data_IF_397523436961
#
_entry.id   IF_397523436961
#
_cell.length_a   1.000
_cell.length_b   1.000
_cell.length_c   1.000
_cell.angle_alpha   90.00
_cell.angle_beta   90.00
_cell.angle_gamma   90.00
#
_symmetry.space_group_name_H-M   'P 1'
#
loop_
_entity.id
_entity.type
_entity.pdbx_description
1 polymer ?
#
# COMPACT_ATOMS: atom_id res chain seq x y z
N UNK A 1 14.83 -57.56 35.16
CA UNK A 1 15.26 -57.56 33.66
C UNK A 1 15.54 -55.76 32.87
N UNK A 2 16.65 -55.10 33.01
CA UNK A 2 16.85 -54.00 32.53
C UNK A 2 16.61 -53.72 30.95
N UNK A 3 16.42 -52.59 30.74
CA UNK A 3 16.75 -52.24 29.50
C UNK A 3 16.69 -50.78 29.49
N UNK A 4 18.09 -49.95 29.18
CA UNK A 4 18.73 -48.63 28.97
C UNK A 4 17.95 -47.78 28.10
N UNK A 5 18.39 -46.85 28.31
CA UNK A 5 17.93 -45.93 26.95
C UNK A 5 19.24 -45.28 26.47
N UNK A 6 18.99 -45.61 25.00
CA UNK A 6 20.30 -45.20 23.82
C UNK A 6 20.03 -43.89 24.15
N UNK A 7 21.04 -43.57 23.88
CA UNK A 7 22.36 -41.97 23.58
C UNK A 7 22.12 -41.79 21.64
N UNK A 8 21.33 -40.62 21.57
CA UNK A 8 21.27 -39.69 20.21
C UNK A 8 21.73 -38.17 20.46
N UNK A 9 22.11 -37.76 21.71
CA UNK A 9 22.17 -35.68 21.93
C UNK A 9 23.49 -35.62 21.87
N UNK A 10 24.55 -36.15 20.99
CA UNK A 10 25.74 -35.52 21.01
C UNK A 10 26.36 -35.21 19.47
N UNK A 11 25.95 -35.91 18.42
CA UNK A 11 26.57 -35.39 17.25
C UNK A 11 25.78 -34.71 16.21
N UNK A 12 24.40 -33.77 16.53
CA UNK A 12 23.70 -32.66 16.27
C UNK A 12 24.48 -31.24 16.71
N UNK A 13 24.86 -31.53 17.52
CA UNK A 13 25.45 -30.31 18.52
C UNK A 13 26.44 -29.74 17.68
N UNK A 14 27.64 -31.02 17.22
CA UNK A 14 29.54 -30.43 16.40
C UNK A 14 28.77 -30.12 15.12
N UNK A 15 27.63 -30.77 14.62
CA UNK A 15 27.20 -30.18 13.22
C UNK A 15 26.86 -28.41 13.21
N UNK A 16 26.17 -28.07 13.84
CA UNK A 16 25.91 -26.78 14.10
C UNK A 16 27.31 -25.63 14.22
N UNK A 17 28.20 -26.12 15.48
CA UNK A 17 29.13 -25.59 15.54
C UNK A 17 30.13 -25.27 14.12
N UNK A 18 30.36 -26.25 13.41
CA UNK A 18 31.22 -26.33 12.20
C UNK A 18 30.77 -24.61 11.30
N UNK A 19 29.60 -24.91 10.91
CA UNK A 19 28.67 -23.69 10.15
C UNK A 19 28.60 -22.38 10.33
N UNK A 20 28.79 -22.13 11.65
CA UNK A 20 29.04 -20.47 12.39
C UNK A 20 30.52 -20.25 11.95
N UNK A 21 31.58 -20.95 11.85
CA UNK A 21 32.64 -20.49 11.57
C UNK A 21 33.10 -20.20 10.31
N UNK A 22 32.52 -20.44 9.40
CA UNK A 22 32.81 -20.39 7.78
C UNK A 22 32.13 -18.80 7.47
N UNK A 23 30.92 -18.97 7.93
CA UNK A 23 30.18 -17.51 7.28
C UNK A 23 30.99 -16.21 8.10
N UNK A 24 31.29 -16.62 9.10
CA UNK A 24 32.45 -15.27 9.93
C UNK A 24 33.07 -14.79 9.55
N UNK A 25 34.13 -15.89 8.44
CA UNK A 25 35.36 -15.72 7.74
C UNK A 25 34.72 -14.97 6.31
N UNK A 26 34.26 -15.16 5.30
CA UNK A 26 33.88 -14.34 4.26
C UNK A 26 33.47 -13.25 4.61
N UNK A 27 32.72 -12.48 5.55
CA UNK A 27 32.22 -11.28 6.13
C UNK A 27 33.47 -10.55 6.43
N UNK A 28 34.56 -10.94 6.61
CA UNK A 28 36.12 -9.95 7.04
C UNK A 28 36.52 -9.75 6.05
N UNK A 29 36.80 -10.01 4.55
CA UNK A 29 37.71 -9.89 3.03
C UNK A 29 36.93 -8.74 2.72
N UNK A 30 35.34 -8.41 2.37
CA UNK A 30 34.55 -7.54 1.98
C UNK A 30 35.27 -6.31 2.29
N UNK A 31 35.39 -6.07 3.84
CA UNK A 31 35.02 -4.69 4.60
C UNK A 31 36.45 -3.65 4.59
N UNK A 32 37.67 -4.48 3.37
CA UNK A 32 39.16 -3.77 3.53
C UNK A 32 39.85 -3.32 2.46
N UNK A 33 38.63 -3.31 1.31
CA UNK A 33 38.81 -3.04 -0.04
C UNK A 33 38.30 -1.20 -0.36
N UNK A 34 37.40 -0.78 0.34
CA UNK A 34 36.38 0.90 0.10
C UNK A 34 36.99 1.88 0.59
N UNK A 35 38.43 1.40 2.08
CA UNK A 35 38.97 2.93 2.69
C UNK A 35 40.24 3.24 2.10
N UNK A 36 40.59 3.59 0.55
CA UNK A 36 41.31 4.58 -0.32
C UNK A 36 41.28 5.04 -1.29
N UNK A 37 40.43 6.46 -0.98
CA UNK A 37 40.03 6.94 -2.11
C UNK A 37 39.28 8.00 -1.72
N UNK A 38 39.49 9.15 -0.57
CA UNK A 38 39.02 10.78 -0.59
C UNK A 38 39.89 11.10 0.68
N UNK A 39 41.08 11.57 0.26
CA UNK A 39 41.69 12.40 1.17
C UNK A 39 42.63 13.13 -0.08
N UNK A 40 42.74 14.32 0.42
CA UNK A 40 43.34 15.51 -0.57
C UNK A 40 42.30 16.20 -1.31
N UNK A 41 41.56 17.18 -1.06
CA UNK A 41 42.79 18.39 -1.47
C UNK A 41 41.79 20.03 -0.97
N UNK A 42 42.39 20.31 0.10
CA UNK A 42 42.19 21.92 0.46
C UNK A 42 43.19 22.48 0.72
N UNK A 43 43.81 23.71 0.23
CA UNK A 43 44.52 24.73 0.42
C UNK A 43 44.81 25.49 -0.49
N UNK A 44 44.27 27.12 -1.11
CA UNK A 44 44.91 27.95 -1.36
C UNK A 44 45.24 27.83 -2.98
N UNK A 45 44.62 29.24 -3.83
CA UNK A 45 45.52 30.39 -4.76
C UNK A 45 45.21 31.36 -4.87
N UNK A 46 45.47 32.48 -4.73
CA UNK A 46 44.90 34.32 -5.32
C UNK A 46 44.96 34.16 -7.00
N UNK A 47 43.39 35.20 -7.24
CA UNK A 47 43.74 35.72 -8.54
C UNK A 47 44.41 35.74 -9.48
N UNK A 48 44.27 35.95 -10.88
CA UNK A 48 44.65 36.48 -11.76
C UNK A 48 43.66 36.24 -12.95
N UNK A 49 42.96 36.96 -13.83
CA UNK A 49 42.34 37.20 -14.82
C UNK A 49 42.33 36.88 -16.24
N UNK A 50 41.98 36.46 -17.37
CA UNK A 50 41.64 37.09 -18.52
C UNK A 50 40.93 36.64 -18.74
N UNK A 51 40.02 37.16 -19.92
CA UNK A 51 38.67 36.75 -20.47
C UNK A 51 38.34 35.34 -21.35
N UNK A 52 37.81 34.81 -21.21
CA UNK A 52 37.11 33.42 -22.14
C UNK A 52 35.56 33.50 -22.09
N UNK A 53 35.18 33.93 -23.44
CA UNK A 53 33.75 34.06 -23.87
C UNK A 53 32.93 32.48 -23.32
N UNK A 54 32.25 33.04 -22.60
CA UNK A 54 31.12 32.52 -22.18
C UNK A 54 29.85 31.94 -23.16
N UNK A 55 30.09 31.01 -23.91
CA UNK A 55 29.21 30.90 -24.67
C UNK A 55 27.98 30.56 -23.93
N UNK A 56 26.50 31.11 -23.96
CA UNK A 56 25.72 30.42 -23.09
C UNK A 56 25.26 29.44 -24.10
N UNK A 57 25.04 28.24 -23.77
CA UNK A 57 24.24 27.47 -24.43
C UNK A 57 22.82 27.10 -23.18
N UNK A 58 22.10 27.72 -24.06
CA UNK A 58 20.58 27.83 -23.22
C UNK A 58 20.29 26.05 -23.20
N UNK A 59 21.20 25.49 -22.70
CA UNK A 59 20.56 24.23 -22.29
C UNK A 59 18.97 24.32 -22.09
N UNK A 60 17.97 24.11 -23.16
CA UNK A 60 16.67 24.21 -22.29
C UNK A 60 16.32 22.94 -21.54
N UNK A 61 16.33 23.24 -20.17
CA UNK A 61 15.86 21.66 -19.10
C UNK A 61 14.44 21.90 -19.59
N UNK A 62 14.17 20.35 -20.21
CA UNK A 62 12.49 20.31 -20.69
C UNK A 62 12.00 20.07 -18.74
N UNK A 63 11.52 20.83 -18.44
CA UNK A 63 10.77 20.77 -17.35
C UNK A 63 9.61 19.51 -18.15
N UNK A 64 9.88 18.22 -17.66
CA UNK A 64 9.28 17.39 -18.06
C UNK A 64 8.08 17.87 -17.11
N UNK A 65 6.81 17.87 -18.22
CA UNK A 65 5.53 18.04 -17.55
C UNK A 65 4.90 16.78 -16.90
N UNK A 66 4.71 17.09 -15.29
CA UNK A 66 4.42 15.93 -14.91
C UNK A 66 2.91 16.18 -15.98
N UNK A 67 2.62 14.67 -16.40
CA UNK A 67 1.08 14.39 -17.38
C UNK A 67 -0.05 14.85 -16.41
N UNK A 68 -0.70 15.40 -16.44
CA UNK A 68 -1.93 15.60 -15.35
C UNK A 68 -2.67 13.94 -15.21
N UNK A 69 -2.69 13.67 -13.82
CA UNK A 69 -2.63 12.83 -12.92
C UNK A 69 -4.03 11.98 -13.76
N UNK A 70 -3.52 11.05 -14.83
CA UNK A 70 -4.60 10.42 -15.32
C UNK A 70 -6.08 10.24 -14.43
N UNK A 71 -7.06 10.69 -14.94
CA UNK A 71 -8.57 10.75 -14.35
C UNK A 71 -9.04 9.66 -15.06
N UNK A 72 -10.23 8.93 -14.51
CA UNK A 72 -10.72 8.63 -15.63
C UNK A 72 -11.76 9.54 -16.92
N UNK A 73 -10.96 9.25 -18.17
CA UNK A 73 -11.35 10.00 -19.14
C UNK A 73 -12.28 9.56 -20.40
N UNK A 74 -13.52 9.24 -19.82
CA UNK A 74 -13.98 8.42 -20.65
C UNK A 74 -15.93 9.84 -20.90
N UNK A 75 -16.02 9.91 -22.36
CA UNK A 75 -17.35 10.67 -21.74
C UNK A 75 -18.36 10.19 -21.36
N UNK A 76 -18.94 10.84 -20.82
CA UNK A 76 -20.44 10.87 -19.52
C UNK A 76 -21.93 9.79 -20.21
N UNK A 77 -21.16 8.70 -20.99
CA UNK A 77 -22.08 8.13 -21.73
C UNK A 77 -22.37 6.31 -21.23
N UNK A 78 -23.53 5.77 -21.49
CA UNK A 78 -23.57 4.35 -20.89
C UNK A 78 -22.55 3.56 -21.04
N UNK A 79 -22.37 3.54 -22.04
CA UNK A 79 -20.99 2.50 -22.26
C UNK A 79 -19.95 2.36 -21.30
N UNK A 80 -19.41 3.82 -21.38
CA UNK A 80 -17.95 4.33 -20.14
C UNK A 80 -18.87 4.32 -18.56
N UNK A 81 -20.03 4.50 -18.48
CA UNK A 81 -20.77 4.13 -17.08
C UNK A 81 -20.39 2.25 -16.73
N UNK A 82 -21.24 1.43 -17.89
CA UNK A 82 -21.09 0.29 -17.63
C UNK A 82 -19.88 -0.19 -17.37
N UNK A 83 -18.57 0.17 -18.29
CA UNK A 83 -17.34 -0.35 -18.12
C UNK A 83 -16.80 0.30 -16.60
N UNK A 84 -17.16 1.31 -16.55
CA UNK A 84 -16.32 1.65 -15.02
C UNK A 84 -16.97 1.02 -14.00
N UNK A 85 -18.33 0.68 -13.84
CA UNK A 85 -18.94 -0.22 -12.83
C UNK A 85 -18.63 -1.28 -12.96
N UNK A 86 -18.30 -2.16 -14.40
CA UNK A 86 -17.99 -3.03 -14.40
C UNK A 86 -16.20 -3.50 -13.60
N UNK A 87 -15.43 -2.40 -14.35
CA UNK A 87 -14.59 -2.54 -13.28
C UNK A 87 -14.29 -2.63 -11.66
N UNK A 88 -14.57 -1.88 -11.21
CA UNK A 88 -15.58 -1.85 -9.94
C UNK A 88 -15.83 -2.62 -9.40
N UNK A 89 -16.66 -3.61 -9.64
CA UNK A 89 -17.49 -4.91 -9.71
C UNK A 89 -16.06 -5.51 -9.39
N UNK A 90 -15.49 -6.21 -10.92
CA UNK A 90 -14.21 -6.66 -10.27
C UNK A 90 -12.88 -7.02 -9.70
N UNK A 91 -12.80 -5.42 -9.70
CA UNK A 91 -12.04 -5.24 -8.71
C UNK A 91 -12.55 -5.60 -7.31
N UNK A 92 -13.74 -5.19 -6.88
CA UNK A 92 -14.08 -5.32 -5.45
C UNK A 92 -14.30 -6.81 -5.07
N UNK A 93 -14.73 -7.66 -6.19
CA UNK A 93 -14.54 -9.18 -6.78
C UNK A 93 -13.20 -9.92 -5.76
N UNK A 94 -12.40 -9.05 -6.70
CA UNK A 94 -10.35 -9.66 -5.96
C UNK A 94 -10.41 -9.30 -5.26
N UNK A 95 -10.47 -8.45 -4.47
CA UNK A 95 -10.42 -7.75 -3.03
C UNK A 95 -10.91 -8.68 -2.19
N UNK A 96 -12.18 -8.63 -2.00
CA UNK A 96 -12.85 -9.75 -1.69
C UNK A 96 -12.31 -11.45 -1.33
N UNK A 97 -12.32 -11.94 -2.37
CA UNK A 97 -11.16 -13.09 -2.56
C UNK A 97 -9.92 -13.58 -2.55
N UNK A 98 -8.91 -12.55 -1.84
CA UNK A 98 -7.27 -12.63 -1.61
C UNK A 98 -7.38 -11.84 -0.24
N UNK A 99 -6.38 -12.49 0.61
CA UNK A 99 -5.92 -12.24 1.94
C UNK A 99 -5.29 -10.77 1.98
N UNK A 100 -4.88 -10.56 0.98
CA UNK A 100 -3.79 -9.65 0.95
C UNK A 100 -4.67 -8.16 -0.25
N UNK A 101 -4.97 -7.12 -0.05
CA UNK A 101 -5.38 -6.06 -0.72
C UNK A 101 -4.31 -5.73 -1.50
N UNK A 102 -2.58 -5.44 -1.14
CA UNK A 102 -1.91 -5.07 -1.35
C UNK A 102 -1.39 -5.97 -2.69
N UNK A 103 -1.55 -6.90 -2.22
CA UNK A 103 -0.78 -7.50 -3.84
C UNK A 103 -2.40 -7.94 -4.92
N UNK A 104 -3.60 -7.65 -4.54
CA UNK A 104 -4.56 -7.50 -5.57
C UNK A 104 -4.53 -5.90 -6.17
N UNK A 105 -3.93 -5.08 -5.22
CA UNK A 105 -3.51 -3.68 -5.59
C UNK A 105 -2.66 -3.93 -6.93
N UNK A 106 -1.44 -4.49 -6.67
CA UNK A 106 0.05 -4.23 -7.49
C UNK A 106 -0.37 -5.27 -8.43
N UNK A 107 -1.43 -6.47 -8.47
CA UNK A 107 -1.59 -7.16 -9.85
C UNK A 107 -2.69 -6.20 -10.32
N UNK A 108 -3.42 -5.28 -9.88
CA UNK A 108 -4.18 -4.59 -10.62
C UNK A 108 -3.52 -3.53 -11.20
N UNK A 109 -2.94 -3.09 -10.81
CA UNK A 109 -1.65 -1.94 -11.62
C UNK A 109 -0.91 -2.69 -12.46
N UNK A 110 -0.30 -3.38 -12.14
CA UNK A 110 0.57 -4.27 -13.58
C UNK A 110 -0.69 -4.40 -14.73
N UNK A 111 -1.64 -5.00 -14.76
CA UNK A 111 -2.75 -5.49 -15.43
C UNK A 111 -3.23 -3.90 -16.29
N UNK A 112 -3.45 -3.22 -15.76
CA UNK A 112 -3.94 -1.89 -15.99
C UNK A 112 -2.78 -1.07 -16.65
N UNK A 113 -1.70 -1.18 -16.36
CA UNK A 113 -0.15 -0.50 -16.83
C UNK A 113 -0.54 0.96 -16.02
N UNK A 114 -0.86 0.79 -14.98
CA UNK A 114 -0.56 1.84 -14.34
C UNK A 114 0.16 3.22 -13.98
N UNK A 115 1.78 2.04 -14.06
CA UNK A 115 2.62 2.54 -13.63
C UNK A 115 3.82 1.56 -13.96
N UNK A 116 5.16 2.48 -14.49
CA UNK A 116 6.16 1.33 -14.49
C UNK A 116 7.46 2.03 -14.02
N UNK A 117 7.98 0.98 -12.84
CA UNK A 117 7.30 -0.47 -12.83
C UNK A 117 5.94 -0.13 -12.32
N UNK A 118 5.21 -1.56 -12.16
CA UNK A 118 3.69 -1.32 -11.64
C UNK A 118 4.19 -2.34 -10.07
N UNK A 119 4.32 -1.45 -8.87
CA UNK A 119 5.24 -1.38 -7.80
C UNK A 119 3.94 -0.55 -7.17
N UNK A 120 3.40 -1.47 -5.74
CA UNK A 120 2.60 -1.07 -5.01
C UNK A 120 3.06 -0.31 -4.01
N UNK A 121 3.53 -0.15 -3.42
CA UNK A 121 3.92 0.84 -1.89
C UNK A 121 3.23 1.36 -0.67
N UNK A 122 3.36 0.98 0.60
CA UNK A 122 2.72 1.78 1.62
C UNK A 122 3.27 3.05 1.78
N UNK A 123 2.59 4.00 2.25
CA UNK A 123 2.88 5.17 2.43
C UNK A 123 2.30 5.44 4.15
N UNK A 124 3.12 5.63 4.97
CA UNK A 124 2.52 6.03 6.25
C UNK A 124 1.81 7.51 6.40
N UNK A 125 0.90 7.03 6.50
CA UNK A 125 0.14 8.96 6.67
C UNK A 125 0.15 9.30 8.47
N UNK A 126 0.94 11.01 8.92
CA UNK A 126 0.92 11.14 9.94
C UNK A 126 0.12 12.13 10.40
N UNK A 127 -0.39 12.59 11.48
CA UNK A 127 -0.71 13.66 11.74
C UNK A 127 -2.69 13.82 11.49
N UNK A 128 -3.03 12.76 10.91
CA UNK A 128 -4.43 12.73 10.62
C UNK A 128 -4.68 11.73 11.39
N UNK A 129 -4.64 11.57 12.74
CA UNK A 129 -4.95 10.82 13.95
C UNK A 129 -6.95 10.80 13.72
N UNK A 130 -7.05 10.15 13.59
CA UNK A 130 -8.90 10.17 14.22
C UNK A 130 -9.09 8.78 15.32
N UNK A 131 -10.34 9.53 16.36
CA UNK A 131 -10.57 9.18 17.69
C UNK A 131 -11.17 7.68 17.26
N UNK A 132 -11.31 6.94 17.89
CA UNK A 132 -11.82 5.59 17.58
C UNK A 132 -13.34 5.92 18.21
N UNK A 133 -14.54 5.92 17.02
CA UNK A 133 -15.97 5.99 17.45
C UNK A 133 -15.96 4.78 18.58
N UNK A 134 -17.69 4.92 19.24
CA UNK A 134 -18.52 4.05 19.62
C UNK A 134 -18.55 2.85 19.41
N UNK A 135 -18.96 2.92 17.93
CA UNK A 135 -19.11 1.44 17.17
C UNK A 135 -17.54 0.94 16.89
N UNK A 136 -16.76 1.43 16.97
CA UNK A 136 -15.36 0.81 16.61
C UNK A 136 -14.58 0.62 17.97
N UNK A 137 -15.14 0.81 19.00
CA UNK A 137 -14.71 0.54 20.19
C UNK A 137 -15.59 -0.71 20.59
N UNK A 138 -16.88 -0.70 20.50
CA UNK A 138 -17.70 -1.95 20.62
C UNK A 138 -17.22 -3.17 19.47
N UNK A 139 -16.97 -3.01 18.58
CA UNK A 139 -16.54 -3.89 17.48
C UNK A 139 -14.97 -4.52 18.49
N UNK A 140 -14.08 -3.23 18.40
CA UNK A 140 -13.59 -4.29 19.54
C UNK A 140 -13.49 -4.71 20.93
N UNK A 141 -14.74 -4.54 21.40
CA UNK A 141 -15.05 -5.08 22.79
C UNK A 141 -13.91 -4.66 23.86
N UNK A 142 -13.72 -3.34 23.59
CA UNK A 142 -13.02 -2.52 24.52
C UNK A 142 -14.20 -1.27 25.20
N UNK A 143 -13.65 -0.92 26.51
CA UNK A 143 -14.23 -0.20 27.34
C UNK A 143 -13.63 1.95 26.53
N UNK A 144 -14.04 2.76 27.24
CA UNK A 144 -13.62 4.15 27.28
C UNK A 144 -12.26 4.44 27.80
N UNK A 145 -12.07 3.44 28.62
CA UNK A 145 -10.61 4.00 29.06
C UNK A 145 -9.57 3.32 28.45
N UNK A 146 -9.98 2.49 27.98
CA UNK A 146 -8.93 1.56 27.24
C UNK A 146 -8.59 1.81 25.99
N UNK A 147 -7.08 1.90 25.58
CA UNK A 147 -6.48 2.77 24.78
C UNK A 147 -6.53 2.11 23.73
N UNK A 148 -7.12 2.90 22.49
CA UNK A 148 -7.08 2.53 20.94
C UNK A 148 -5.98 3.21 20.33
N UNK A 149 -5.35 2.53 19.19
CA UNK A 149 -4.40 3.27 18.77
C UNK A 149 -4.69 3.66 17.29
N UNK A 150 -4.82 4.82 16.85
CA UNK A 150 -4.94 4.80 15.17
C UNK A 150 -3.47 5.04 14.33
N UNK A 151 -3.59 4.12 13.12
CA UNK A 151 -2.47 4.31 11.78
C UNK A 151 -3.39 4.26 10.42
N UNK A 152 -2.88 5.49 9.50
CA UNK A 152 -3.55 5.26 8.37
C UNK A 152 -2.05 5.29 7.42
N UNK A 153 -2.78 4.33 6.38
CA UNK A 153 -1.50 4.49 5.50
C UNK A 153 -2.12 4.28 4.02
N UNK A 154 -1.88 4.36 2.90
CA UNK A 154 -1.64 4.67 1.44
C UNK A 154 -1.37 3.97 0.97
N UNK A 155 -1.56 3.08 0.22
CA UNK A 155 -1.15 2.43 -0.77
C UNK A 155 -1.12 2.70 -2.39
N UNK A 156 0.15 3.24 -2.75
CA UNK A 156 -0.38 3.83 -4.03
C UNK A 156 0.73 3.42 -5.18
N UNK A 157 0.64 3.06 -6.45
CA UNK A 157 1.40 2.45 -7.38
C UNK A 157 1.70 3.57 -8.27
N UNK A 158 2.73 3.70 -7.93
CA UNK A 158 3.36 5.31 -8.59
C UNK A 158 2.88 6.15 -7.96
N UNK A 159 2.86 7.47 -9.08
CA UNK A 159 1.82 8.96 -8.02
C UNK A 159 0.01 8.37 -7.84
N UNK A 160 -0.55 7.40 -7.94
CA UNK A 160 -1.60 7.08 -8.64
C UNK A 160 -1.90 5.91 -6.42
N UNK A 161 -2.44 6.68 -5.51
CA UNK A 161 -2.94 6.69 -4.16
C UNK A 161 -4.34 5.74 -4.99
N UNK A 162 -4.31 4.39 -5.11
CA UNK A 162 -5.57 3.49 -5.08
C UNK A 162 -6.30 3.19 -3.87
N UNK A 163 -5.79 3.38 -2.88
CA UNK A 163 -6.50 2.87 -1.66
C UNK A 163 -5.89 3.70 -0.04
N UNK A 164 -6.75 4.55 0.65
CA UNK A 164 -6.19 4.70 2.05
C UNK A 164 -6.92 3.51 2.84
N UNK A 165 -6.08 3.49 3.97
CA UNK A 165 -6.50 2.47 4.96
C UNK A 165 -6.27 3.11 6.16
N UNK A 166 -7.64 3.42 7.41
CA UNK A 166 -7.68 3.57 8.59
C UNK A 166 -7.93 2.31 9.46
N UNK A 167 -7.00 2.51 10.63
CA UNK A 167 -6.67 1.34 11.22
C UNK A 167 -6.73 2.18 12.93
N UNK A 168 -7.37 1.06 13.11
CA UNK A 168 -7.60 1.31 14.87
C UNK A 168 -7.62 -0.19 15.50
N UNK A 169 -6.65 0.01 16.21
CA UNK A 169 -6.02 -0.92 17.58
C UNK A 169 -5.92 -1.08 18.84
N UNK A 170 -5.86 -1.88 19.15
CA UNK A 170 -5.57 -2.00 20.97
C UNK A 170 -4.11 -2.77 21.07
N UNK A 171 -3.18 -1.61 21.59
CA UNK A 171 -1.85 -1.90 21.64
C UNK A 171 -1.38 -2.64 22.48
N UNK A 172 -2.71 -3.12 23.95
CA UNK A 172 -2.35 -3.80 24.98
C UNK A 172 -2.53 -5.09 24.54
N UNK A 173 -3.30 -5.64 23.16
CA UNK A 173 -3.07 -7.48 22.42
C UNK A 173 -1.95 -7.40 21.27
N UNK A 174 -1.49 -6.63 21.99
CA UNK A 174 0.19 -6.57 20.81
C UNK A 174 1.52 -7.01 21.81
N UNK A 175 2.26 -7.25 20.91
CA UNK A 175 4.07 -7.08 21.87
C UNK A 175 4.43 -5.93 21.42
N UNK A 176 5.49 -5.96 22.84
CA UNK A 176 5.99 -4.75 22.77
C UNK A 176 6.74 -4.05 21.41
N UNK A 177 6.88 -5.00 20.99
CA UNK A 177 8.16 -5.23 19.60
C UNK A 177 6.91 -4.68 18.50
N UNK A 178 6.03 -5.49 18.42
CA UNK A 178 4.89 -4.77 17.26
C UNK A 178 5.14 -3.32 17.65
N UNK A 179 4.42 -3.30 18.51
CA UNK A 179 3.69 -2.07 19.06
C UNK A 179 5.09 -0.74 18.56
N UNK A 180 6.55 -0.90 18.82
CA UNK A 180 7.57 -0.21 18.67
C UNK A 180 7.38 -0.36 16.82
N UNK A 181 7.58 -1.43 16.33
CA UNK A 181 7.84 -1.72 14.57
C UNK A 181 6.41 -0.59 14.26
N UNK A 182 5.68 -0.85 14.58
CA UNK A 182 4.31 0.10 13.90
C UNK A 182 4.50 1.73 14.45
N UNK A 183 4.98 1.90 15.52
CA UNK A 183 5.44 3.16 15.94
C UNK A 183 6.69 3.93 15.25
N UNK A 184 7.78 3.18 14.90
CA UNK A 184 9.12 3.90 14.30
C UNK A 184 9.03 3.11 12.89
N UNK A 185 8.11 2.83 12.02
CA UNK A 185 8.45 2.27 11.03
C UNK A 185 7.37 2.56 10.18
N UNK A 186 7.76 2.54 8.61
CA UNK A 186 6.58 2.37 7.67
C UNK A 186 5.44 0.79 7.13
N UNK A 187 6.51 -0.25 8.27
CA UNK A 187 6.06 -1.31 7.93
C UNK A 187 4.15 -1.77 7.86
N UNK A 188 3.78 -2.27 7.13
CA UNK A 188 2.75 -2.57 6.89
C UNK A 188 1.88 -3.12 7.81
N UNK A 189 0.57 -2.54 8.26
CA UNK A 189 0.23 -3.30 9.53
C UNK A 189 0.09 -4.52 9.36
N UNK A 190 -0.50 -5.55 8.98
CA UNK A 190 -0.29 -6.92 9.09
C UNK A 190 0.60 -7.56 8.81
N UNK A 191 1.80 -6.91 8.25
CA UNK A 191 3.11 -7.98 8.17
C UNK A 191 3.29 -7.43 9.35
N UNK A 192 3.66 -6.52 10.54
CA UNK A 192 4.02 -6.36 11.48
C UNK A 192 3.20 -7.24 12.40
N UNK A 193 1.76 -7.77 12.36
CA UNK A 193 1.39 -8.41 13.09
C UNK A 193 0.79 -10.00 12.71
N UNK A 194 1.46 -10.09 11.85
CA UNK A 194 1.63 -11.51 10.92
C UNK A 194 1.96 -12.83 12.01
N UNK A 195 2.88 -12.53 12.79
CA UNK A 195 3.40 -13.50 13.74
C UNK A 195 2.05 -13.66 15.06
N UNK A 196 0.89 -12.90 14.40
CA UNK A 196 -0.44 -13.47 15.72
C UNK A 196 -1.26 -14.50 15.39
N UNK A 197 -0.97 -14.84 13.70
CA UNK A 197 -1.51 -15.68 13.27
C UNK A 197 -2.90 -14.91 12.99
N UNK A 198 -3.16 -14.07 13.26
CA UNK A 198 -4.34 -13.35 13.17
C UNK A 198 -5.59 -13.70 11.92
N UNK A 199 -7.06 -13.91 11.67
CA UNK A 199 -8.14 -14.23 11.41
C UNK A 199 -9.02 -12.60 10.88
N UNK A 200 -9.02 -12.31 9.74
CA UNK A 200 -10.07 -11.18 8.78
C UNK A 200 -10.75 -11.63 8.71
N UNK A 201 -12.17 -10.71 9.29
CA UNK A 201 -13.32 -11.39 8.90
C UNK A 201 -13.84 -9.99 8.56
N UNK A 202 -14.51 -9.69 7.05
CA UNK A 202 -15.18 -8.44 6.49
C UNK A 202 -16.55 -8.51 7.35
N UNK A 203 -16.70 -7.00 7.83
CA UNK A 203 -17.92 -6.47 8.23
C UNK A 203 -19.02 -6.01 7.11
N UNK A 204 -17.82 -5.14 5.86
CA UNK A 204 -18.90 -4.48 4.80
C UNK A 204 -18.28 -5.01 4.06
N UNK A 205 -18.50 -4.81 2.81
CA UNK A 205 -17.95 -4.19 1.57
C UNK A 205 -19.08 -3.15 0.76
N UNK A 206 -18.88 -2.06 0.43
CA UNK A 206 -19.89 -1.42 -0.21
C UNK A 206 -19.19 -1.03 -1.62
N UNK A 207 -19.63 -0.30 -2.74
CA UNK A 207 -19.51 0.55 -3.76
C UNK A 207 -20.03 1.54 -3.34
N UNK A 208 -19.24 2.67 -3.20
CA UNK A 208 -19.39 4.23 -2.90
C UNK A 208 -20.27 4.77 -4.09
N UNK A 209 -19.82 4.23 -4.81
CA UNK A 209 -20.47 4.90 -6.47
C UNK A 209 -21.17 3.85 -7.45
N UNK A 210 -22.18 4.01 -7.63
CA UNK A 210 -23.39 3.73 -8.48
C UNK A 210 -22.93 4.28 -10.01
N UNK A 211 -21.98 4.04 -10.93
CA UNK A 211 -21.96 4.68 -12.34
C UNK A 211 -23.56 4.80 -13.20
N UNK A 212 -24.41 3.63 -12.73
CA UNK A 212 -25.63 3.73 -13.39
C UNK A 212 -26.60 3.73 -12.26
N UNK A 213 -28.12 4.27 -13.03
CA UNK A 213 -28.99 4.44 -11.91
C UNK A 213 -29.67 3.00 -12.27
N UNK A 214 -30.47 3.40 -10.88
CA UNK A 214 -31.15 1.61 -9.97
C UNK A 214 -32.37 1.33 -11.79
N UNK A 215 -32.41 0.30 -11.91
CA UNK A 215 -33.44 -0.49 -12.83
C UNK A 215 -32.89 -0.04 -14.48
N UNK A 216 -31.68 0.40 -14.10
CA UNK A 216 -31.12 0.58 -15.38
C UNK A 216 -30.81 -0.85 -16.53
N UNK A 217 -30.61 -1.94 -16.13
CA UNK A 217 -31.15 -3.81 -16.76
C UNK A 217 -32.50 -3.72 -17.58
N UNK A 218 -33.24 -3.23 -16.40
CA UNK A 218 -34.58 -3.43 -17.03
C UNK A 218 -35.31 -2.15 -18.43
N UNK A 219 -34.11 -1.44 -18.49
CA UNK A 219 -34.74 -0.25 -19.88
C UNK A 219 -34.19 -0.64 -20.85
N UNK A 220 -35.20 -0.63 -21.60
CA UNK A 220 -34.89 -1.04 -23.50
C UNK A 220 -34.29 0.39 -23.75
N UNK A 221 -35.22 1.50 -22.60
CA UNK A 221 -34.06 2.96 -23.45
C UNK A 221 -33.36 2.78 -23.05
N UNK A 222 -32.05 3.03 -23.80
CA UNK A 222 -30.75 3.96 -23.19
C UNK A 222 -31.13 5.08 -22.67
N UNK A 223 -31.01 4.34 -21.35
CA UNK A 223 -31.45 6.01 -20.12
C UNK A 223 -31.27 7.32 -20.55
N UNK A 224 -32.59 7.76 -20.91
CA UNK A 224 -32.24 9.11 -21.47
C UNK A 224 -31.35 9.95 -20.19
N UNK A 225 -29.97 9.50 -19.96
CA UNK A 225 -29.28 10.56 -19.65
C UNK A 225 -29.32 12.23 -19.61
N UNK A 226 -29.78 12.45 -18.18
CA UNK A 226 -29.37 14.22 -18.57
C UNK A 226 -28.14 14.24 -18.91
N UNK A 227 -28.33 14.75 -20.58
CA UNK A 227 -26.55 15.01 -21.03
C UNK A 227 -26.18 16.25 -20.03
N UNK A 228 -25.00 15.75 -19.03
CA UNK A 228 -24.45 16.83 -18.27
C UNK A 228 -23.81 17.38 -19.41
N UNK A 229 -23.97 18.94 -19.50
CA UNK A 229 -23.22 19.95 -20.52
C UNK A 229 -22.17 20.04 -20.88
N UNK A 230 -21.10 18.86 -20.08
CA UNK A 230 -19.80 18.72 -19.92
C UNK A 230 -18.97 17.09 -19.94
N UNK A 231 -18.97 16.73 -21.31
CA UNK A 231 -18.41 15.75 -21.77
C UNK A 231 -17.72 14.45 -21.61
N UNK A 232 -17.98 14.45 -20.14
CA UNK A 232 -16.74 13.52 -19.14
C UNK A 232 -17.29 13.15 -17.99
N UNK A 233 -17.07 11.97 -17.83
CA UNK A 233 -17.65 10.93 -16.77
C UNK A 233 -16.53 11.50 -15.40
N UNK A 234 -17.91 12.05 -14.74
CA UNK A 234 -17.33 12.45 -13.08
C UNK A 234 -17.24 11.09 -12.25
N UNK A 235 -16.02 10.75 -12.05
CA UNK A 235 -15.64 9.98 -11.08
C UNK A 235 -15.57 10.38 -9.69
N UNK A 236 -16.28 10.34 -8.48
CA UNK A 236 -16.06 10.61 -7.02
C UNK A 236 -14.42 10.08 -6.54
N UNK A 237 -14.30 11.02 -5.66
CA UNK A 237 -12.62 10.55 -5.10
C UNK A 237 -12.56 9.11 -4.59
N UNK A 238 -13.77 8.34 -3.95
CA UNK A 238 -13.78 7.01 -3.36
C UNK A 238 -15.17 6.60 -3.99
N UNK A 239 -14.80 5.12 -4.11
CA UNK A 239 -15.64 4.29 -5.14
C UNK A 239 -16.08 3.05 -4.63
N UNK A 240 -15.15 2.28 -3.47
CA UNK A 240 -15.31 1.68 -3.08
C UNK A 240 -15.04 1.91 -1.67
N UNK A 241 -15.60 0.65 -0.09
CA UNK A 241 -15.38 0.52 1.07
C UNK A 241 -15.37 -0.45 1.62
N UNK A 242 -14.76 -1.20 2.05
CA UNK A 242 -14.56 -2.25 3.00
C UNK A 242 -14.03 -2.05 4.53
N UNK A 243 -14.66 -2.80 5.11
CA UNK A 243 -14.20 -2.84 6.56
C UNK A 243 -14.34 -4.16 7.41
N UNK A 244 -13.47 -4.31 7.82
CA UNK A 244 -13.20 -5.34 8.53
C UNK A 244 -12.74 -5.73 9.93
N UNK A 245 -12.83 -6.38 10.62
CA UNK A 245 -11.83 -6.84 12.06
C UNK A 245 -10.82 -7.74 12.22
N UNK A 246 -9.51 -7.70 12.31
CA UNK A 246 -8.74 -9.10 12.86
C UNK A 246 -8.94 -9.12 13.84
N UNK A 247 -8.86 -10.33 14.40
CA UNK A 247 -8.93 -11.49 15.59
C UNK A 247 -8.00 -12.01 15.81
N UNK A 248 -7.56 -12.44 16.58
CA UNK A 248 -6.73 -13.22 17.52
C UNK A 248 -7.28 -15.15 17.28
N UNK A 249 -6.46 -15.85 16.92
CA UNK A 249 -6.82 -17.25 17.11
C UNK A 249 -8.45 -17.68 17.69
N UNK A 250 -8.07 -17.18 19.14
CA UNK A 250 -9.21 -17.24 20.20
C UNK A 250 -10.60 -16.63 19.64
N UNK A 251 -10.41 -15.80 18.48
CA UNK A 251 -11.68 -15.07 18.39
C UNK A 251 -11.69 -13.52 18.95
N UNK A 252 -10.97 -13.39 19.51
CA UNK A 252 -10.54 -11.62 20.49
C UNK A 252 -10.27 -11.17 19.53
N UNK A 253 -10.93 -9.83 19.02
CA UNK A 253 -10.72 -8.40 18.06
C UNK A 253 -9.19 -8.09 18.53
N UNK A 254 -8.48 -7.43 17.62
CA UNK A 254 -7.82 -6.76 18.10
C UNK A 254 -7.40 -4.96 17.02
N UNK A 255 -7.87 -5.23 16.40
CA UNK A 255 -8.03 -4.10 15.19
C UNK A 255 -9.04 -3.81 14.31
N UNK A 256 -9.62 -3.04 13.90
CA UNK A 256 -10.73 -3.18 12.67
C UNK A 256 -9.96 -1.25 11.84
N UNK A 257 -10.20 -2.03 10.65
CA UNK A 257 -9.34 -1.87 9.50
C UNK A 257 -10.78 -1.35 8.46
N UNK A 258 -10.96 -0.01 7.93
CA UNK A 258 -11.79 1.00 7.01
C UNK A 258 -10.71 1.12 5.69
N UNK A 259 -10.74 0.16 4.57
CA UNK A 259 -10.13 0.32 3.57
C UNK A 259 -11.13 1.30 2.70
N UNK A 260 -10.54 2.29 2.26
CA UNK A 260 -11.45 3.22 1.08
C UNK A 260 -10.51 2.98 -0.15
N UNK A 261 -11.14 2.82 -1.32
CA UNK A 261 -10.46 2.73 -2.67
C UNK A 261 -10.71 3.76 -3.59
N UNK A 262 -9.89 4.70 -4.10
CA UNK A 262 -10.32 5.94 -5.04
C UNK A 262 -10.61 5.77 -6.21
N UNK A 263 -10.79 6.90 -6.98
CA UNK A 263 -11.04 6.90 -8.49
C UNK A 263 -9.87 6.62 -9.34
N UNK A 264 -8.51 6.47 -8.55
CA UNK A 264 -7.37 6.00 -9.43
C UNK A 264 -7.31 4.68 -9.59
N UNK A 265 -8.05 3.83 -9.11
CA UNK A 265 -8.24 2.69 -9.31
C UNK A 265 -8.58 2.18 -11.11
N UNK A 266 -9.49 3.59 -11.57
CA UNK A 266 -9.65 3.58 -12.91
C UNK A 266 -8.80 4.44 -13.74
N UNK A 267 -7.47 4.97 -13.41
CA UNK A 267 -6.41 5.57 -13.89
C UNK A 267 -5.87 5.43 -14.89
N UNK A 268 -6.39 4.33 -15.42
CA UNK A 268 -5.27 3.39 -16.65
C UNK A 268 -5.85 4.18 -18.27
N UNK A 269 -4.90 3.92 -19.25
CA UNK A 269 -5.43 4.51 -20.46
C UNK A 269 -6.13 3.20 -20.94
N UNK A 270 -7.41 4.07 -21.38
CA UNK A 270 -8.21 2.80 -22.11
C UNK A 270 -7.80 2.84 -23.87
N UNK A 271 -7.76 1.45 -24.26
CA UNK A 271 -8.20 1.53 -25.87
C UNK A 271 -8.84 1.89 -26.53
N UNK A 272 -8.28 2.61 -27.19
CA UNK A 272 -8.85 4.02 -27.51
C UNK A 272 -8.73 5.62 -27.63
N UNK A 273 -8.43 5.58 -26.24
CA UNK A 273 -7.85 6.88 -25.49
C UNK A 273 -7.22 7.45 -26.81
N UNK A 274 -6.70 8.35 -27.82
CA UNK A 274 -5.66 8.88 -28.66
C UNK A 274 -5.31 10.14 -28.32
#
# INVERSE_FOLDING_TARGET
MLRRPMAKSRVLLQVMAATRNVARKTAKTTVKTTVKATARCAVECTAIGAGVALVLAAGQLHAESAAPAHTFSGQDDFVNRLEALALLQTLNAELLSNPSATLTLERWCARHQLASPARVVARLVRGADKVATAAIRQTLGVGEAEPVRYRRVQLACGDFVLSEADNWYVPARLTSEMNRLLDETDTAFGRAVQALQFRRRTLSARLLWTPLPDGWEMSSRRVQMPATAAGTLAVPTEVIRHEAVLSLPDGTPFSVVVETYTDKVLAFRRPGDR
#
